data_IF_093840139272
#
_entry.id   IF_093840139272
#
_cell.length_a   1.000
_cell.length_b   1.000
_cell.length_c   1.000
_cell.angle_alpha   90.00
_cell.angle_beta   90.00
_cell.angle_gamma   90.00
#
_symmetry.space_group_name_H-M   'P 1'
#
loop_
_entity.id
_entity.type
_entity.pdbx_description
1 polymer ?
#
# COMPACT_ATOMS: atom_id res chain seq x y z
N UNK A 1 -36.78 12.72 4.68
CA UNK A 1 -35.00 12.66 4.87
C UNK A 1 -34.42 12.19 3.51
N UNK A 2 -33.76 13.23 2.71
CA UNK A 2 -33.28 13.42 1.37
C UNK A 2 -32.37 11.70 0.85
N UNK A 3 -33.17 11.54 0.40
CA UNK A 3 -32.14 10.09 0.12
C UNK A 3 -31.09 10.46 -1.16
N UNK A 4 -31.39 11.26 -1.48
CA UNK A 4 -29.83 11.96 -2.91
C UNK A 4 -28.94 12.61 -1.63
N UNK A 5 -28.69 12.90 -0.50
CA UNK A 5 -27.76 12.98 0.60
C UNK A 5 -26.92 11.57 0.87
N UNK A 6 -27.43 10.47 0.90
CA UNK A 6 -26.91 9.13 0.98
C UNK A 6 -26.48 8.93 0.07
N UNK A 7 -26.90 9.30 -1.59
CA UNK A 7 -26.11 8.77 -2.47
C UNK A 7 -25.00 9.34 -2.76
N UNK A 8 -25.07 10.78 -2.56
CA UNK A 8 -23.37 11.42 -2.91
C UNK A 8 -22.83 11.41 -1.77
N UNK A 9 -23.32 11.16 -0.90
CA UNK A 9 -22.30 10.37 0.44
C UNK A 9 -21.55 8.70 0.16
N UNK A 10 -22.27 8.26 -0.32
CA UNK A 10 -21.46 6.89 -0.56
C UNK A 10 -20.49 6.86 -1.91
N UNK A 11 -20.82 8.15 -2.88
CA UNK A 11 -20.23 8.34 -4.21
C UNK A 11 -18.94 9.34 -3.72
N UNK A 12 -18.80 9.82 -2.96
CA UNK A 12 -17.90 10.54 -2.46
C UNK A 12 -16.91 9.58 -1.42
N UNK A 13 -17.22 9.12 -0.66
CA UNK A 13 -16.87 7.52 -0.04
C UNK A 13 -15.75 6.82 -0.63
N UNK A 14 -16.41 6.26 -2.01
CA UNK A 14 -16.06 5.21 -2.93
C UNK A 14 -14.66 5.65 -3.79
N UNK A 15 -14.68 7.05 -3.51
CA UNK A 15 -13.41 7.59 -4.65
C UNK A 15 -11.82 6.94 -3.85
N UNK A 16 -12.10 7.55 -2.28
CA UNK A 16 -10.72 7.31 -1.89
C UNK A 16 -10.51 5.86 -1.09
N UNK A 17 -11.69 4.99 -1.03
CA UNK A 17 -11.87 3.70 -0.83
C UNK A 17 -10.88 2.88 -2.44
N UNK A 18 -11.43 3.20 -3.35
CA UNK A 18 -10.48 2.42 -4.58
C UNK A 18 -9.30 2.73 -4.30
N UNK A 19 -9.11 4.23 -4.63
CA UNK A 19 -7.51 4.84 -3.94
C UNK A 19 -6.74 3.63 -3.30
N UNK A 20 -7.22 3.72 -1.90
CA UNK A 20 -6.09 2.67 -1.03
C UNK A 20 -6.39 1.46 -1.44
N UNK A 21 -7.41 1.12 -2.05
CA UNK A 21 -7.31 -0.41 -2.56
C UNK A 21 -6.09 -0.46 -3.71
N UNK A 22 -6.02 0.09 -4.52
CA UNK A 22 -4.83 0.36 -5.82
C UNK A 22 -3.43 0.03 -5.21
N UNK A 23 -3.31 1.43 -3.77
CA UNK A 23 -2.67 1.81 -3.19
C UNK A 23 -1.61 0.49 -2.46
N UNK A 24 -2.30 -0.43 -1.36
CA UNK A 24 -2.04 -0.85 -0.63
C UNK A 24 -1.04 -2.15 -1.53
N UNK A 25 -2.01 -3.26 -2.22
CA UNK A 25 -1.15 -4.03 -2.74
C UNK A 25 0.07 -3.58 -3.70
N UNK A 26 0.23 -2.54 -4.24
CA UNK A 26 0.77 -1.80 -4.76
C UNK A 26 2.03 -1.12 -3.86
N UNK A 27 1.60 -0.90 -3.15
CA UNK A 27 2.75 -0.20 -1.78
C UNK A 27 3.55 -1.86 -1.43
N UNK A 28 2.70 -3.18 -1.21
CA UNK A 28 3.39 -4.06 -0.49
C UNK A 28 4.01 -5.10 -1.78
N UNK A 29 3.69 -4.67 -3.36
CA UNK A 29 4.49 -5.20 -4.04
C UNK A 29 6.03 -4.35 -4.57
N UNK A 30 6.04 -3.49 -3.80
CA UNK A 30 7.28 -2.51 -4.49
C UNK A 30 8.14 -3.04 -2.95
N UNK A 31 7.77 -2.97 -2.13
CA UNK A 31 8.68 -3.65 -0.60
C UNK A 31 8.99 -5.14 -0.52
N UNK A 32 8.06 -5.78 -1.49
CA UNK A 32 8.31 -7.44 -1.56
C UNK A 32 9.22 -7.55 -2.35
N UNK A 33 10.31 -8.22 -1.41
CA UNK A 33 11.54 -9.25 -2.32
C UNK A 33 10.88 -10.16 -3.42
N UNK A 34 11.64 -10.26 -4.53
CA UNK A 34 11.06 -10.74 -6.11
C UNK A 34 11.18 -12.69 -5.86
N UNK A 35 10.76 -12.95 -4.67
CA UNK A 35 10.98 -14.65 -4.74
C UNK A 35 9.96 -14.59 -3.49
N UNK A 36 9.14 -13.66 -2.87
CA UNK A 36 7.97 -13.85 -2.04
C UNK A 36 6.95 -12.98 -1.93
N UNK A 37 6.62 -12.05 -3.43
CA UNK A 37 5.67 -11.52 -4.33
C UNK A 37 4.58 -11.91 -4.06
N UNK A 38 4.44 -13.12 -4.69
CA UNK A 38 3.39 -14.20 -4.67
C UNK A 38 2.71 -14.37 -3.44
N UNK A 39 3.32 -15.02 -2.34
CA UNK A 39 3.27 -14.77 -1.10
C UNK A 39 2.60 -13.94 -0.22
N UNK A 40 3.02 -12.91 -0.29
CA UNK A 40 3.09 -11.74 0.56
C UNK A 40 1.60 -11.06 -0.45
N UNK A 41 1.59 -11.24 -1.38
CA UNK A 41 0.06 -10.59 -2.04
C UNK A 41 -0.94 -11.76 -2.10
N UNK A 42 -0.63 -12.91 -2.12
CA UNK A 42 -1.91 -14.11 -1.15
C UNK A 42 -1.92 -13.70 0.09
N UNK A 43 -0.99 -13.90 1.12
CA UNK A 43 -1.43 -13.19 2.67
C UNK A 43 -2.16 -11.85 2.87
N UNK A 44 -2.08 -10.51 1.98
CA UNK A 44 -2.72 -9.84 1.89
C UNK A 44 -3.90 -9.89 1.44
N UNK A 45 -4.40 -10.72 0.79
CA UNK A 45 -5.78 -11.10 0.33
C UNK A 45 -6.29 -11.91 1.12
N UNK A 46 -5.92 -12.90 1.92
CA UNK A 46 -6.08 -13.90 3.06
C UNK A 46 -6.45 -12.68 4.45
N UNK A 47 -5.63 -11.60 4.42
CA UNK A 47 -5.91 -11.21 5.69
C UNK A 47 -6.57 -9.92 5.25
N UNK A 48 -7.06 -9.53 4.40
CA UNK A 48 -8.63 -8.98 3.63
C UNK A 48 -9.91 -9.66 3.98
N UNK A 49 -9.60 -10.83 3.19
CA UNK A 49 -11.22 -11.92 3.40
C UNK A 49 -11.16 -11.87 5.10
N UNK A 50 -10.17 -12.63 6.02
CA UNK A 50 -10.17 -12.80 7.24
C UNK A 50 -11.09 -11.53 7.90
N UNK A 51 -10.29 -10.52 7.37
CA UNK A 51 -10.68 -9.28 8.74
C UNK A 51 -12.69 -8.92 8.00
N UNK A 52 -12.96 -9.46 6.74
CA UNK A 52 -14.10 -9.19 6.49
C UNK A 52 -15.18 -10.24 7.26
N UNK A 53 -14.71 -11.57 7.17
CA UNK A 53 -15.55 -12.61 7.69
C UNK A 53 -15.74 -12.25 9.65
N UNK A 54 -14.63 -11.73 10.25
CA UNK A 54 -14.59 -11.22 11.48
C UNK A 54 -15.58 -9.98 11.53
N UNK A 55 -15.66 -9.23 10.67
CA UNK A 55 -16.57 -8.04 10.96
C UNK A 55 -18.18 -8.87 10.34
N UNK A 56 -18.46 -9.70 9.79
CA UNK A 56 -20.12 -10.39 9.88
C UNK A 56 -20.29 -10.73 11.01
N UNK A 57 -19.20 -12.19 11.30
CA UNK A 57 -19.18 -12.63 12.60
C UNK A 57 -19.68 -11.38 14.00
N UNK A 58 -19.01 -10.41 14.10
CA UNK A 58 -19.24 -9.17 14.76
C UNK A 58 -20.55 -9.12 14.94
N UNK A 59 -20.84 -8.00 13.52
CA UNK A 59 -21.97 -8.07 13.29
C UNK A 59 -23.22 -8.46 13.30
N UNK A 60 -23.43 -10.15 13.77
CA UNK A 60 -24.42 -11.01 14.04
C UNK A 60 -24.61 -11.01 15.55
N UNK A 61 -23.43 -11.15 16.43
CA UNK A 61 -23.44 -11.39 17.46
C UNK A 61 -23.22 -10.58 18.35
N UNK A 62 -23.30 -8.73 18.09
CA UNK A 62 -23.09 -7.90 19.08
C UNK A 62 -24.41 -6.30 18.56
N UNK A 63 -25.02 -6.01 19.44
CA UNK A 63 -25.58 -4.83 18.99
C UNK A 63 -25.18 -4.12 17.89
N UNK A 64 -25.95 -2.82 17.36
CA UNK A 64 -25.40 -2.10 16.37
C UNK A 64 -24.43 -0.95 17.07
N UNK A 65 -24.15 -0.23 18.04
CA UNK A 65 -23.56 1.30 18.76
C UNK A 65 -22.04 0.35 18.69
N UNK A 66 -21.82 -0.99 19.58
CA UNK A 66 -20.45 -1.45 19.68
C UNK A 66 -19.77 -1.69 18.32
N UNK A 67 -20.35 -2.19 17.38
CA UNK A 67 -20.09 -2.43 16.13
C UNK A 67 -19.15 -1.40 15.42
N UNK A 68 -20.08 -0.11 15.27
CA UNK A 68 -19.69 0.97 15.37
C UNK A 68 -18.18 1.58 15.99
N UNK A 69 -18.06 1.88 16.85
CA UNK A 69 -17.01 1.93 18.28
C UNK A 69 -15.67 1.12 17.00
N UNK A 70 -15.97 -0.02 17.38
CA UNK A 70 -14.77 -0.99 16.33
C UNK A 70 -14.52 -1.18 14.70
N UNK A 71 -15.72 -0.58 14.40
CA UNK A 71 -15.23 0.29 12.83
C UNK A 71 -14.58 1.09 12.65
N UNK A 72 -14.91 2.61 13.83
CA UNK A 72 -14.29 3.63 13.45
C UNK A 72 -12.68 3.40 14.04
N UNK A 73 -12.29 2.50 15.64
CA UNK A 73 -11.45 2.31 15.67
C UNK A 73 -10.37 1.84 15.29
N UNK A 74 -10.81 0.85 14.29
CA UNK A 74 -9.88 -0.16 13.36
C UNK A 74 -9.33 0.88 12.32
N UNK A 75 -9.89 1.84 11.80
CA UNK A 75 -9.32 2.17 10.65
C UNK A 75 -8.35 3.65 11.11
N UNK A 76 -8.92 4.82 12.50
CA UNK A 76 -7.91 5.07 13.03
C UNK A 76 -6.73 4.63 13.76
N UNK A 77 -6.40 3.10 14.21
CA UNK A 77 -5.21 2.39 14.49
C UNK A 77 -4.58 2.17 13.04
N UNK A 78 -4.79 1.99 12.20
CA UNK A 78 -4.54 1.83 10.88
C UNK A 78 -3.61 2.76 10.43
N UNK A 79 -4.85 3.72 10.41
CA UNK A 79 -4.17 5.56 10.17
C UNK A 79 -2.86 5.73 10.72
N UNK A 80 -2.98 5.80 12.41
CA UNK A 80 -1.95 6.01 13.03
C UNK A 80 -0.96 5.15 12.33
N UNK A 81 -0.70 3.72 12.05
CA UNK A 81 0.34 3.17 11.85
C UNK A 81 0.82 3.00 10.67
N UNK A 82 0.22 3.69 9.66
CA UNK A 82 0.51 3.76 8.30
C UNK A 82 1.56 5.38 8.36
N UNK A 83 1.00 6.37 9.08
CA UNK A 83 1.79 7.45 9.40
C UNK A 83 3.63 7.06 10.20
N UNK A 84 3.36 6.08 10.81
CA UNK A 84 4.80 5.45 10.96
C UNK A 84 5.55 4.71 10.28
N UNK A 85 4.84 4.11 8.77
CA UNK A 85 5.54 3.35 8.18
C UNK A 85 6.72 3.89 7.24
N UNK A 86 7.40 3.57 6.96
CA UNK A 86 8.94 4.46 5.37
C UNK A 86 7.91 4.02 4.24
N UNK A 87 8.22 5.96 3.79
CA UNK A 87 8.20 5.38 2.11
C UNK A 87 8.46 4.34 1.59
N UNK A 88 8.15 3.76 0.79
CA UNK A 88 8.22 3.09 -0.68
C UNK A 88 9.65 3.45 -0.94
N UNK A 89 10.76 2.52 -1.04
CA UNK A 89 12.20 2.66 -1.59
C UNK A 89 12.24 2.77 -3.08
N UNK A 90 11.25 2.42 -4.06
CA UNK A 90 11.15 2.71 -5.30
C UNK A 90 10.26 4.49 -5.51
N UNK A 91 9.40 4.89 -4.28
CA UNK A 91 9.06 6.46 -4.09
C UNK A 91 10.23 7.49 -3.86
N UNK A 92 11.09 6.86 -3.34
CA UNK A 92 12.28 7.44 -2.62
C UNK A 92 13.37 8.01 -4.17
N UNK A 93 13.58 6.37 -4.51
CA UNK A 93 14.36 6.54 -5.48
C UNK A 93 13.60 7.61 -7.15
N UNK A 94 12.90 7.82 -7.29
CA UNK A 94 11.90 8.58 -8.05
C UNK A 94 11.87 10.07 -7.65
N UNK A 95 11.87 10.43 -6.18
CA UNK A 95 12.45 11.74 -5.52
C UNK A 95 13.40 11.99 -5.63
N UNK A 96 14.37 11.15 -6.29
CA UNK A 96 15.99 11.55 -5.89
C UNK A 96 16.36 11.31 -5.11
N UNK A 97 16.03 11.17 -3.71
CA UNK A 97 16.50 10.72 -2.44
C UNK A 97 17.53 9.50 -2.67
N UNK A 98 17.86 9.22 -3.16
CA UNK A 98 18.95 7.97 -3.00
C UNK A 98 19.75 7.53 -1.92
N UNK A 99 20.29 8.26 -0.75
CA UNK A 99 20.71 7.98 0.47
C UNK A 99 19.32 6.91 1.50
N UNK A 100 18.54 8.07 1.51
CA UNK A 100 17.00 7.76 2.04
C UNK A 100 16.42 6.67 1.47
N UNK A 101 16.29 6.19 0.25
CA UNK A 101 16.31 5.24 -0.53
C UNK A 101 17.17 4.07 0.34
N UNK A 102 18.37 4.05 0.37
CA UNK A 102 19.31 3.10 0.92
C UNK A 102 18.98 2.98 2.33
N UNK A 103 19.06 3.33 2.63
CA UNK A 103 18.63 3.25 4.49
C UNK A 103 17.18 2.95 4.93
N UNK A 104 15.91 2.95 3.95
CA UNK A 104 14.95 2.19 4.01
C UNK A 104 14.74 0.65 2.93
N UNK A 105 15.41 0.68 2.39
CA UNK A 105 16.07 -0.98 1.94
C UNK A 105 16.63 -1.14 2.79
N UNK A 106 18.20 -0.92 3.39
CA UNK A 106 18.82 -1.76 4.30
C UNK A 106 17.70 -1.93 5.77
N UNK A 107 17.20 -0.68 5.65
CA UNK A 107 16.19 -1.63 7.14
C UNK A 107 15.31 -2.39 6.84
N UNK A 108 14.20 -2.42 5.98
CA UNK A 108 13.45 -3.27 4.70
C UNK A 108 13.64 -4.99 4.80
N UNK A 109 15.30 -4.70 4.54
CA UNK A 109 16.15 -6.18 4.31
C UNK A 109 17.12 -6.90 5.53
N UNK A 110 16.69 -5.54 6.38
CA UNK A 110 17.09 -6.01 8.01
C UNK A 110 19.01 -6.76 7.93
N UNK A 111 19.51 -5.49 6.96
CA UNK A 111 21.23 -6.25 6.30
C UNK A 111 21.65 -4.28 6.34
N UNK A 112 22.69 -4.16 6.76
CA UNK A 112 23.83 -3.35 6.77
C UNK A 112 23.74 -2.33 5.36
N UNK A 113 23.84 -0.85 5.60
CA UNK A 113 23.53 -0.13 4.40
C UNK A 113 24.57 -0.75 3.10
N UNK A 114 25.72 -1.50 3.29
CA UNK A 114 27.13 -1.83 2.45
C UNK A 114 26.72 -3.18 2.13
N UNK A 115 25.63 -3.63 2.50
CA UNK A 115 25.62 -4.82 1.58
C UNK A 115 25.70 -4.94 0.24
N UNK A 116 26.40 -5.77 -0.51
CA UNK A 116 25.85 -5.93 -2.18
C UNK A 116 24.89 -5.81 -2.61
N UNK A 117 24.19 -6.94 -1.77
CA UNK A 117 22.71 -7.10 -1.84
C UNK A 117 21.82 -6.28 -2.19
N UNK A 118 22.04 -5.06 -1.18
CA UNK A 118 20.86 -3.61 -0.91
C UNK A 118 21.62 -2.98 -2.44
N UNK A 119 22.99 -2.56 -2.55
CA UNK A 119 23.35 -2.02 -3.85
C UNK A 119 23.11 -2.23 -5.28
N UNK A 120 22.83 -3.67 -5.15
CA UNK A 120 22.85 -4.34 -6.69
C UNK A 120 20.68 -4.04 -6.61
N UNK A 121 20.33 -4.62 -5.67
CA UNK A 121 18.78 -4.02 -5.84
C UNK A 121 18.35 -2.41 -5.93
N UNK A 122 19.19 -1.44 -5.74
CA UNK A 122 19.16 -0.18 -5.52
C UNK A 122 19.67 -0.18 -7.29
N UNK A 123 20.22 -0.64 -7.60
CA UNK A 123 20.71 -0.38 -9.11
C UNK A 123 19.87 -1.25 -9.91
N UNK A 124 18.94 -2.10 -10.08
CA UNK A 124 17.67 -3.11 -10.65
C UNK A 124 16.79 -1.86 -10.44
N UNK A 125 16.26 -1.79 -9.26
CA UNK A 125 15.23 -0.57 -8.81
C UNK A 125 15.07 1.03 -9.79
N UNK A 126 16.85 1.16 -10.02
CA UNK A 126 16.60 2.74 -11.11
C UNK A 126 16.98 2.38 -12.37
N UNK A 127 17.03 1.23 -12.99
CA UNK A 127 16.78 0.51 -14.51
C UNK A 127 15.14 0.56 -14.33
N UNK A 128 14.38 -0.43 -13.80
CA UNK A 128 13.29 -0.15 -13.83
C UNK A 128 12.51 0.81 -14.08
N UNK A 129 13.03 1.59 -13.27
CA UNK A 129 12.54 2.91 -13.63
C UNK A 129 12.75 3.48 -14.60
N UNK A 130 13.59 3.86 -15.18
CA UNK A 130 14.43 4.48 -16.62
C UNK A 130 13.45 4.03 -17.47
N UNK A 131 13.08 2.77 -17.23
CA UNK A 131 12.24 1.70 -18.63
C UNK A 131 11.24 2.52 -18.58
N UNK A 132 10.24 2.57 -17.94
CA UNK A 132 9.05 2.77 -17.16
C UNK A 132 9.20 4.51 -17.74
N UNK A 133 10.08 4.97 -17.37
CA UNK A 133 9.86 6.45 -17.94
C UNK A 133 10.23 6.66 -19.23
N UNK A 134 10.82 6.21 -19.78
CA UNK A 134 10.97 5.84 -21.27
C UNK A 134 9.50 5.44 -22.36
N UNK A 135 9.15 4.29 -21.71
CA UNK A 135 8.28 3.86 -22.01
C UNK A 135 6.77 4.93 -21.85
N UNK A 136 6.44 5.55 -21.15
CA UNK A 136 6.04 6.75 -20.64
C UNK A 136 5.75 7.90 -21.72
N UNK A 137 7.41 8.16 -22.21
CA UNK A 137 7.78 9.37 -22.84
C UNK A 137 7.33 8.99 -24.54
N UNK A 138 7.44 7.34 -25.01
CA UNK A 138 6.40 7.18 -26.15
C UNK A 138 5.41 6.56 -26.19
N UNK A 139 4.74 6.26 -24.55
CA UNK A 139 3.21 6.13 -25.02
C UNK A 139 2.82 7.87 -25.53
N UNK A 140 3.28 8.60 -25.01
CA UNK A 140 3.47 10.28 -24.91
C UNK A 140 3.36 11.03 -26.35
N UNK A 141 4.21 10.69 -26.91
CA UNK A 141 4.64 10.60 -28.30
C UNK A 141 3.86 10.06 -29.97
N UNK A 142 3.45 9.29 -29.15
CA UNK A 142 2.24 8.23 -30.18
C UNK A 142 1.09 8.65 -29.98
N UNK A 143 0.65 9.61 -28.86
CA UNK A 143 -0.77 10.37 -29.16
C UNK A 143 -0.52 11.54 -29.68
#
# INVERSE_FOLDING_TARGET
METWAFVTARALIGIPMAGAYVTCPLYTKEISENCIRGILGSMLILAHTSGNLFLYVIGDMMSYRPVLWVCLALPTVHLVLFLMMPESPSYLVKSGKLDEATRVLAWLRCKQEDDMAVVTEMDDIKREQKHDDESSRFVLKAI
#
